data_IF_852484000523
#
_entry.id   IF_852484000523
#
_cell.length_a   1.000
_cell.length_b   1.000
_cell.length_c   1.000
_cell.angle_alpha   90.00
_cell.angle_beta   90.00
_cell.angle_gamma   90.00
#
_symmetry.space_group_name_H-M   'P 1'
#
loop_
_entity.id
_entity.type
_entity.pdbx_description
1 polymer ?
#
# COMPACT_ATOMS: atom_id res chain seq x y z
N UNK A 1 34.97 -21.40 61.52
CA UNK A 1 33.99 -21.94 59.98
C UNK A 1 33.25 -21.20 59.84
N UNK A 2 32.44 -20.21 60.22
CA UNK A 2 31.22 -20.18 59.99
C UNK A 2 31.78 -19.00 58.92
N UNK A 3 32.98 -18.02 58.74
CA UNK A 3 33.20 -17.45 57.30
C UNK A 3 33.44 -18.21 56.32
N UNK A 4 34.03 -19.36 56.65
CA UNK A 4 34.12 -20.59 54.96
C UNK A 4 33.33 -21.06 54.43
N UNK A 5 32.02 -20.96 55.05
CA UNK A 5 30.94 -21.07 54.81
C UNK A 5 30.37 -20.52 53.52
N UNK A 6 30.36 -19.56 53.98
CA UNK A 6 29.56 -18.19 53.50
C UNK A 6 30.26 -18.04 52.11
N UNK A 7 31.59 -18.39 51.79
CA UNK A 7 32.34 -17.53 50.80
C UNK A 7 32.06 -18.86 49.72
N UNK A 8 31.62 -20.16 50.23
CA UNK A 8 31.53 -21.22 49.64
C UNK A 8 30.54 -21.41 48.59
N UNK A 9 29.27 -21.09 49.78
CA UNK A 9 27.66 -21.27 49.19
C UNK A 9 27.99 -19.28 48.10
N UNK A 10 28.43 -18.39 48.33
CA UNK A 10 28.86 -17.54 47.00
C UNK A 10 29.32 -17.80 46.08
N UNK A 11 30.14 -18.49 46.33
CA UNK A 11 30.49 -19.11 44.48
C UNK A 11 29.80 -20.22 44.09
N UNK A 12 29.31 -21.06 45.04
CA UNK A 12 28.14 -21.74 44.31
C UNK A 12 26.75 -21.00 43.57
N UNK A 13 26.42 -20.10 44.08
CA UNK A 13 25.29 -19.05 43.85
C UNK A 13 25.95 -18.49 42.52
N UNK A 14 27.31 -18.17 42.04
CA UNK A 14 27.62 -17.58 40.63
C UNK A 14 28.13 -18.72 40.06
N UNK A 15 28.23 -19.46 40.48
CA UNK A 15 28.16 -20.72 39.16
C UNK A 15 27.23 -21.20 38.78
N UNK A 16 25.48 -21.06 39.34
CA UNK A 16 24.11 -21.91 39.04
C UNK A 16 23.93 -20.61 38.28
N UNK A 17 24.39 -19.40 38.52
CA UNK A 17 23.94 -18.61 37.35
C UNK A 17 24.55 -18.14 36.44
N UNK A 18 25.92 -18.30 36.21
CA UNK A 18 25.97 -18.48 34.83
C UNK A 18 25.70 -19.35 33.98
N UNK A 19 25.63 -20.89 34.35
CA UNK A 19 24.80 -21.91 33.95
C UNK A 19 23.60 -21.86 33.30
N UNK A 20 23.15 -20.57 33.77
CA UNK A 20 21.31 -20.02 33.36
C UNK A 20 21.44 -19.56 32.14
N UNK A 21 22.35 -18.68 32.40
CA UNK A 21 22.55 -17.41 31.13
C UNK A 21 23.17 -18.14 29.83
N UNK A 22 24.27 -18.94 30.24
CA UNK A 22 24.75 -19.82 28.81
C UNK A 22 23.80 -20.71 28.22
N UNK A 23 22.35 -21.05 28.88
CA UNK A 23 21.73 -22.36 27.80
C UNK A 23 21.11 -21.46 26.75
N UNK A 24 22.21 -21.79 25.37
CA UNK A 24 22.12 -21.14 24.07
C UNK A 24 20.59 -22.45 24.03
N UNK A 25 19.21 -22.07 23.86
CA UNK A 25 18.42 -22.80 23.10
C UNK A 25 18.43 -23.39 22.32
N UNK A 26 18.92 -25.16 22.20
CA UNK A 26 19.30 -25.63 21.37
C UNK A 26 17.72 -25.98 20.12
N UNK A 27 17.77 -24.74 19.33
CA UNK A 27 16.15 -25.05 18.45
C UNK A 27 16.77 -26.16 17.71
N UNK A 28 15.97 -26.92 17.29
CA UNK A 28 15.73 -27.98 16.87
C UNK A 28 15.93 -27.65 15.31
N UNK A 29 16.35 -28.93 14.46
CA UNK A 29 16.43 -28.48 12.92
C UNK A 29 15.03 -28.24 12.18
N UNK A 30 13.93 -28.30 12.60
CA UNK A 30 13.03 -27.88 12.63
C UNK A 30 11.97 -26.75 12.81
N UNK A 31 12.71 -26.28 14.15
CA UNK A 31 12.83 -24.70 13.89
C UNK A 31 13.38 -24.12 13.84
N UNK A 32 14.72 -24.33 13.33
CA UNK A 32 15.74 -23.11 13.00
C UNK A 32 15.14 -23.14 11.33
N UNK A 33 14.91 -24.06 10.96
CA UNK A 33 14.16 -24.10 9.50
C UNK A 33 12.97 -22.98 9.38
N UNK A 34 11.86 -23.14 10.52
CA UNK A 34 10.52 -21.52 10.53
C UNK A 34 11.07 -20.78 10.31
N UNK A 35 12.05 -20.33 11.84
CA UNK A 35 12.75 -19.02 11.64
C UNK A 35 13.54 -18.64 10.49
N UNK A 36 14.45 -19.56 9.95
CA UNK A 36 14.59 -18.87 8.82
C UNK A 36 13.81 -18.30 7.61
N UNK A 37 12.30 -18.93 7.17
CA UNK A 37 11.58 -19.14 6.82
C UNK A 37 10.84 -18.08 7.42
N UNK A 38 10.17 -17.15 8.19
CA UNK A 38 10.10 -16.24 8.67
C UNK A 38 10.78 -14.91 8.74
N UNK A 39 12.22 -15.55 9.00
CA UNK A 39 13.13 -13.78 8.31
C UNK A 39 13.10 -13.95 6.89
N UNK A 40 12.90 -14.80 5.57
CA UNK A 40 12.54 -14.52 4.21
C UNK A 40 11.72 -13.88 4.55
N UNK A 41 10.63 -14.03 5.05
CA UNK A 41 9.26 -13.85 4.55
C UNK A 41 9.26 -12.08 5.18
N UNK A 42 9.52 -11.85 6.14
CA UNK A 42 9.69 -10.52 7.04
C UNK A 42 10.46 -9.91 6.38
N UNK A 43 11.95 -10.72 5.35
CA UNK A 43 13.02 -9.82 4.55
C UNK A 43 12.29 -8.85 3.50
N UNK A 44 11.51 -9.95 2.80
CA UNK A 44 10.52 -10.41 1.25
C UNK A 44 9.62 -8.64 1.59
N UNK A 45 8.55 -9.11 2.44
CA UNK A 45 7.56 -7.82 3.12
C UNK A 45 8.33 -6.60 3.03
N UNK A 46 9.44 -6.42 3.68
CA UNK A 46 10.03 -5.15 3.98
C UNK A 46 11.17 -4.69 2.66
N UNK A 47 11.00 -5.53 1.99
CA UNK A 47 11.88 -5.41 0.74
C UNK A 47 10.67 -4.79 -0.25
N UNK A 48 9.17 -5.40 -0.17
CA UNK A 48 8.39 -4.99 -0.94
C UNK A 48 7.80 -3.38 -0.75
N UNK A 49 7.89 -3.39 0.65
CA UNK A 49 7.31 -1.97 1.42
C UNK A 49 8.15 -0.70 0.88
N UNK A 50 9.57 -1.04 0.55
CA UNK A 50 10.43 -0.22 0.33
C UNK A 50 10.51 0.31 -0.95
N UNK A 51 10.38 -0.69 -1.88
CA UNK A 51 9.98 -0.60 -3.33
C UNK A 51 8.54 -0.08 -3.52
N UNK A 52 7.02 0.13 -2.94
CA UNK A 52 6.36 0.70 -2.75
C UNK A 52 6.48 2.35 -2.44
N UNK A 53 7.40 2.43 -1.82
CA UNK A 53 7.00 3.54 -1.06
C UNK A 53 8.30 4.30 -1.91
N UNK A 54 9.39 3.42 -2.31
CA UNK A 54 10.14 4.36 -3.62
C UNK A 54 9.30 5.02 -5.22
N UNK A 55 8.60 3.51 -5.51
CA UNK A 55 7.92 3.94 -6.30
C UNK A 55 6.39 4.90 -6.35
N UNK A 56 6.66 5.32 -5.06
CA UNK A 56 5.34 6.40 -4.84
C UNK A 56 5.68 8.00 -5.17
N UNK A 57 7.12 7.98 -4.62
CA UNK A 57 7.79 9.19 -4.32
C UNK A 57 8.50 9.39 -5.81
N UNK A 58 8.97 8.42 -6.33
CA UNK A 58 9.81 8.66 -8.00
C UNK A 58 8.75 8.92 -8.94
N UNK A 59 7.07 9.10 -8.23
CA UNK A 59 5.63 9.47 -9.25
C UNK A 59 5.99 8.77 -10.54
N UNK A 60 6.18 7.57 -10.73
CA UNK A 60 6.26 6.75 -11.81
C UNK A 60 5.86 5.21 -11.38
N UNK A 61 4.77 5.40 -11.32
CA UNK A 61 3.49 4.41 -11.36
C UNK A 61 2.33 4.07 -11.78
N UNK A 62 1.88 3.12 -12.02
CA UNK A 62 0.53 2.64 -12.61
C UNK A 62 -0.11 1.66 -11.84
N UNK A 63 -1.74 2.48 -11.37
CA UNK A 63 -2.62 2.11 -11.05
C UNK A 63 -3.52 1.36 -11.74
N UNK A 64 -3.50 0.19 -11.54
CA UNK A 64 -4.58 -1.29 -11.69
C UNK A 64 -5.83 -0.95 -11.03
N UNK A 65 -7.17 -1.18 -12.04
CA UNK A 65 -8.37 -1.06 -11.11
C UNK A 65 -8.23 -2.51 -11.28
N UNK A 66 -9.29 -3.36 -10.12
CA UNK A 66 -10.04 -4.66 -9.90
C UNK A 66 -11.51 -4.56 -10.08
N UNK A 67 -11.79 -3.50 -9.70
CA UNK A 67 -13.33 -3.02 -9.16
C UNK A 67 -13.55 -2.29 -9.30
N UNK A 68 -14.66 -1.16 -9.56
CA UNK A 68 -15.12 0.04 -9.46
C UNK A 68 -17.10 -0.08 -8.51
N UNK A 69 -17.23 1.09 -8.15
CA UNK A 69 -18.35 1.23 -6.80
C UNK A 69 -18.53 2.51 -7.39
N UNK A 70 -19.80 3.20 -7.51
CA UNK A 70 -20.71 4.59 -7.20
C UNK A 70 -20.84 5.14 -5.21
N UNK A 71 -20.08 5.50 -4.76
CA UNK A 71 -20.72 6.09 -3.49
C UNK A 71 -21.78 6.99 -3.27
N UNK A 72 -22.65 7.09 -2.42
CA UNK A 72 -22.26 6.18 -0.58
C UNK A 72 -23.01 4.67 -1.53
N UNK A 73 -23.71 4.27 -2.13
CA UNK A 73 -24.66 2.70 -2.29
C UNK A 73 -24.95 2.19 -3.36
N UNK A 74 -23.66 2.65 -4.65
CA UNK A 74 -23.79 1.75 -6.18
C UNK A 74 -23.35 0.18 -5.85
N UNK A 75 -23.84 -0.32 -7.31
CA UNK A 75 -23.33 -1.52 -6.94
C UNK A 75 -21.69 -1.92 -7.04
N UNK A 76 -21.32 -2.86 -6.57
CA UNK A 76 -19.60 -3.23 -7.09
C UNK A 76 -19.95 -3.88 -8.28
N UNK A 77 -18.42 -2.96 -9.03
CA UNK A 77 -18.68 -3.82 -10.04
C UNK A 77 -17.50 -3.95 -10.47
N UNK A 78 -17.03 -5.58 -10.58
CA UNK A 78 -16.15 -5.88 -11.49
C UNK A 78 -15.50 -5.74 -12.65
N UNK A 79 -14.10 -5.53 -12.63
CA UNK A 79 -13.30 -4.59 -13.96
C UNK A 79 -12.26 -5.75 -14.31
N UNK A 80 -12.79 -6.62 -15.13
CA UNK A 80 -12.02 -7.72 -16.17
C UNK A 80 -10.89 -7.51 -17.48
N UNK A 81 -10.97 -5.75 -17.68
CA UNK A 81 -10.48 -5.67 -19.14
C UNK A 81 -9.28 -5.26 -18.23
N UNK A 82 -7.88 -6.08 -18.60
CA UNK A 82 -7.10 -5.48 -18.28
C UNK A 82 -6.06 -4.03 -18.98
N UNK A 83 -6.76 -3.54 -19.50
CA UNK A 83 -6.54 -2.26 -20.56
C UNK A 83 -6.52 -1.06 -19.34
N UNK A 84 -7.85 -1.26 -18.70
CA UNK A 84 -8.36 0.19 -17.70
C UNK A 84 -6.92 0.16 -17.01
N UNK A 85 -6.40 1.24 -16.76
CA UNK A 85 -4.76 1.61 -15.83
C UNK A 85 -5.23 3.35 -15.44
N UNK A 86 -4.23 3.83 -14.38
CA UNK A 86 -3.91 4.89 -14.28
C UNK A 86 -2.51 4.87 -13.82
N UNK A 87 -1.97 5.53 -14.92
CA UNK A 87 -0.23 6.19 -15.31
C UNK A 87 -0.12 7.23 -14.83
N UNK A 88 1.07 7.70 -13.89
CA UNK A 88 1.54 8.92 -13.21
C UNK A 88 3.03 8.39 -13.68
N UNK A 89 3.58 10.14 -14.49
CA UNK A 89 5.54 9.78 -14.71
C UNK A 89 5.24 11.18 -14.80
N UNK A 90 6.83 11.75 -14.46
CA UNK A 90 6.97 13.26 -14.42
C UNK A 90 5.75 14.41 -14.36
N UNK A 91 4.62 14.52 -13.50
CA UNK A 91 3.97 15.29 -13.96
C UNK A 91 2.67 15.02 -14.93
N UNK A 92 2.57 14.04 -15.77
CA UNK A 92 1.87 13.55 -16.57
C UNK A 92 0.73 12.62 -15.64
N UNK A 93 -0.72 12.42 -16.25
CA UNK A 93 -1.05 11.10 -15.83
C UNK A 93 -1.85 10.76 -17.13
N UNK A 94 -1.68 9.28 -17.15
CA UNK A 94 -2.48 8.67 -18.25
C UNK A 94 -3.67 7.76 -17.83
N UNK A 95 -4.57 8.21 -18.00
CA UNK A 95 -6.17 7.83 -17.47
C UNK A 95 -6.91 6.71 -18.36
N UNK A 96 -6.63 6.15 -18.19
CA UNK A 96 -8.17 4.65 -19.18
C UNK A 96 -8.96 3.92 -18.25
N UNK A 97 -9.87 4.90 -17.64
CA UNK A 97 -10.98 4.34 -16.56
C UNK A 97 -12.41 4.22 -16.76
N UNK A 98 -13.10 3.25 -16.92
CA UNK A 98 -14.08 3.19 -16.73
C UNK A 98 -15.08 4.34 -15.66
N UNK A 99 -15.87 4.91 -15.35
CA UNK A 99 -16.55 6.17 -14.94
C UNK A 99 -17.65 6.04 -14.84
N UNK A 100 -18.03 6.46 -14.05
CA UNK A 100 -19.84 6.44 -14.15
C UNK A 100 -20.55 7.93 -14.35
N UNK A 101 -20.98 8.49 -14.87
CA UNK A 101 -21.38 9.36 -15.09
C UNK A 101 -22.99 9.83 -15.23
N UNK A 102 -23.62 10.89 -14.31
CA UNK A 102 -24.81 11.27 -14.10
C UNK A 102 -25.39 11.62 -12.59
N UNK A 103 -25.97 12.90 -12.74
CA UNK A 103 -26.86 13.51 -11.18
C UNK A 103 -27.80 12.47 -10.75
N UNK A 104 -28.95 12.66 -11.71
CA UNK A 104 -29.92 11.49 -11.51
C UNK A 104 -30.12 10.53 -12.21
N UNK A 105 -30.76 9.52 -11.74
CA UNK A 105 -30.73 7.71 -12.65
C UNK A 105 -31.78 8.30 -13.76
N UNK A 106 -31.21 7.29 -14.88
CA UNK A 106 -30.38 6.61 -15.51
C UNK A 106 -29.03 7.72 -14.91
N UNK A 107 -28.10 6.71 -14.71
CA UNK A 107 -26.57 6.50 -14.22
C UNK A 107 -26.02 6.01 -15.80
N UNK A 108 -25.32 6.52 -16.65
CA UNK A 108 -24.53 5.89 -17.61
C UNK A 108 -22.69 5.62 -17.17
N UNK A 109 -22.55 4.46 -17.72
CA UNK A 109 -20.57 4.28 -17.88
C UNK A 109 -20.23 4.75 -18.92
N UNK A 110 -19.00 5.19 -18.76
CA UNK A 110 -18.33 5.94 -19.72
C UNK A 110 -17.08 5.62 -19.43
N UNK A 111 -15.85 6.29 -20.37
CA UNK A 111 -14.79 5.28 -20.43
C UNK A 111 -14.01 6.98 -20.24
N UNK A 112 -13.60 7.69 -19.25
CA UNK A 112 -11.94 8.27 -18.92
C UNK A 112 -11.14 7.99 -19.92
N UNK A 113 -10.58 8.53 -21.21
CA UNK A 113 -9.56 8.05 -22.18
C UNK A 113 -9.01 9.30 -22.20
N UNK A 114 -8.27 10.00 -21.30
CA UNK A 114 -7.21 11.06 -21.55
C UNK A 114 -5.59 11.34 -20.97
N UNK A 115 -4.49 11.50 -21.60
CA UNK A 115 -3.40 12.16 -21.26
C UNK A 115 -3.53 13.63 -20.97
N UNK A 116 -3.24 14.04 -19.43
CA UNK A 116 -2.94 14.97 -19.08
C UNK A 116 -2.18 15.18 -18.89
N UNK A 117 -1.08 16.72 -19.01
CA UNK A 117 -0.01 16.91 -18.63
C UNK A 117 -0.28 17.81 -17.53
N UNK A 118 0.83 18.77 -16.63
CA UNK A 118 0.92 19.63 -15.88
C UNK A 118 -0.46 19.53 -14.77
N UNK A 119 -0.35 17.73 -13.83
CA UNK A 119 -1.40 18.15 -12.69
C UNK A 119 -1.25 19.48 -11.78
N UNK A 120 -2.46 19.51 -11.42
CA UNK A 120 -2.79 20.19 -10.72
C UNK A 120 -2.66 19.80 -8.66
N UNK A 121 -2.31 20.59 -7.92
CA UNK A 121 -2.16 20.27 -6.82
C UNK A 121 -1.74 18.49 -6.57
N UNK A 122 -0.47 18.50 -7.17
CA UNK A 122 -0.02 17.15 -6.87
C UNK A 122 0.62 16.65 -5.35
N UNK A 123 0.06 15.97 -4.57
CA UNK A 123 0.83 15.89 -2.87
C UNK A 123 1.11 14.91 -2.65
N UNK A 124 1.73 14.25 -2.30
CA UNK A 124 1.86 12.86 -1.80
C UNK A 124 2.34 12.90 -0.12
N UNK A 125 1.25 12.20 0.45
CA UNK A 125 1.22 12.21 2.07
C UNK A 125 1.79 10.79 2.73
N UNK A 126 2.15 10.98 3.89
CA UNK A 126 2.51 9.67 4.26
C UNK A 126 1.78 9.27 5.34
N UNK A 127 1.15 8.05 5.29
CA UNK A 127 0.21 7.42 6.19
C UNK A 127 0.51 6.18 6.76
N UNK A 128 0.03 6.03 7.95
CA UNK A 128 0.54 4.70 8.67
C UNK A 128 0.45 3.05 8.22
N UNK A 129 -0.37 3.08 6.97
CA UNK A 129 -0.31 2.06 6.16
C UNK A 129 0.12 2.24 4.36
N UNK A 130 0.69 3.55 4.26
CA UNK A 130 1.15 3.78 3.10
C UNK A 130 1.24 5.22 2.96
N UNK A 131 0.64 5.16 1.39
CA UNK A 131 0.33 7.16 1.03
C UNK A 131 -0.68 7.28 0.60
N UNK A 132 -0.72 8.68 0.37
CA UNK A 132 -2.21 9.21 -0.23
C UNK A 132 -1.86 10.43 -1.01
N UNK A 133 -1.76 9.91 -2.32
CA UNK A 133 -1.62 10.64 -3.42
C UNK A 133 -3.05 11.70 -3.74
N UNK A 134 -2.69 12.63 -4.31
CA UNK A 134 -4.25 13.73 -4.44
C UNK A 134 -3.65 14.46 -5.78
N UNK A 135 -4.38 14.29 -6.86
CA UNK A 135 -4.21 15.55 -7.96
C UNK A 135 -5.14 15.97 -8.47
N UNK A 136 -5.39 16.89 -8.90
CA UNK A 136 -6.79 17.47 -9.59
C UNK A 136 -6.72 17.59 -11.39
N UNK A 137 -7.16 17.57 -12.43
CA UNK A 137 -6.86 17.91 -13.53
C UNK A 137 -8.17 18.20 -14.03
N UNK A 138 -8.57 18.46 -15.23
CA UNK A 138 -9.71 19.28 -16.16
C UNK A 138 -10.44 18.03 -16.97
N UNK A 139 -11.06 17.62 -17.34
CA UNK A 139 -11.67 16.11 -17.50
C UNK A 139 -12.66 16.62 -18.99
N UNK A 140 -13.05 16.47 -19.78
CA UNK A 140 -14.23 16.40 -20.71
C UNK A 140 -14.48 17.76 -21.13
N UNK A 141 -13.54 18.80 -21.14
CA UNK A 141 -13.63 20.14 -21.25
C UNK A 141 -14.43 20.81 -20.77
N UNK A 142 -14.54 20.77 -19.50
CA UNK A 142 -15.41 21.43 -19.13
C UNK A 142 -15.33 21.33 -16.89
N UNK A 143 -14.42 19.96 -16.48
CA UNK A 143 -15.07 20.03 -15.25
C UNK A 143 -13.33 19.85 -14.45
N UNK A 144 -13.14 20.33 -13.28
CA UNK A 144 -12.03 19.55 -12.52
C UNK A 144 -12.33 18.11 -11.69
N UNK A 145 -12.00 17.54 -11.85
CA UNK A 145 -11.71 15.94 -11.43
C UNK A 145 -10.38 15.59 -10.45
N UNK A 146 -10.85 15.61 -9.17
CA UNK A 146 -10.08 15.31 -8.08
C UNK A 146 -9.13 13.91 -8.30
N UNK A 147 -8.93 13.27 -8.24
CA UNK A 147 -8.00 11.93 -8.13
C UNK A 147 -7.50 11.53 -6.52
N UNK A 148 -7.62 11.07 -5.80
CA UNK A 148 -7.64 10.53 -4.66
C UNK A 148 -6.80 8.91 -4.42
N UNK A 149 -5.72 8.88 -4.15
CA UNK A 149 -4.92 7.35 -4.55
C UNK A 149 -4.72 7.04 -2.77
N UNK A 150 -5.18 5.96 -2.33
CA UNK A 150 -4.68 5.33 -1.03
C UNK A 150 -4.01 4.05 -1.17
N UNK A 151 -2.81 3.85 -1.36
CA UNK A 151 -1.78 3.12 -1.99
C UNK A 151 -1.22 3.01 -0.40
N UNK A 152 -1.43 1.00 -0.60
CA UNK A 152 -1.02 0.60 0.86
C UNK A 152 0.25 -0.22 0.66
N UNK A 153 1.63 0.12 1.36
CA UNK A 153 3.02 0.04 0.79
C UNK A 153 2.80 -1.58 1.02
N UNK A 154 2.71 -2.47 2.22
CA UNK A 154 2.69 -3.56 2.77
C UNK A 154 1.66 -4.40 1.48
N UNK A 155 0.98 -4.17 0.83
CA UNK A 155 0.12 -5.13 0.34
C UNK A 155 0.49 -4.30 -1.30
N UNK A 156 0.56 -3.27 -1.73
CA UNK A 156 0.36 -2.73 -3.36
C UNK A 156 -1.09 -2.31 -3.15
N UNK A 157 -1.94 -2.79 -2.65
CA UNK A 157 -3.24 -2.37 -3.17
C UNK A 157 -3.27 -0.80 -2.76
N UNK A 158 -4.46 -0.48 -3.50
CA UNK A 158 -4.57 0.78 -3.55
C UNK A 158 -6.23 1.07 -3.77
N UNK A 159 -6.67 1.89 -3.03
CA UNK A 159 -8.26 2.56 -3.55
C UNK A 159 -7.75 4.36 -4.01
N UNK A 160 -8.76 3.95 -5.03
CA UNK A 160 -8.74 5.54 -6.13
C UNK A 160 -10.04 5.54 -5.56
N UNK A 161 -10.01 7.19 -5.21
CA UNK A 161 -11.43 8.32 -5.26
C UNK A 161 -11.18 9.05 -6.45
N UNK A 162 -11.87 9.02 -7.00
CA UNK A 162 -12.61 10.09 -8.46
C UNK A 162 -13.69 11.39 -7.87
N UNK A 163 -13.52 12.20 -7.86
CA UNK A 163 -14.63 13.23 -7.28
C UNK A 163 -14.96 14.60 -8.09
N UNK A 164 -15.90 15.13 -8.71
CA UNK A 164 -16.46 16.18 -8.85
C UNK A 164 -17.57 16.89 -8.57
N UNK A 165 -17.86 18.19 -8.66
CA UNK A 165 -18.94 19.07 -8.03
C UNK A 165 -20.07 18.49 -8.46
N UNK A 166 -20.03 17.22 -9.73
CA UNK A 166 -21.57 17.34 -10.26
C UNK A 166 -21.79 16.12 -10.18
N UNK A 167 -21.42 15.47 -9.70
CA UNK A 167 -21.42 13.88 -9.79
C UNK A 167 -21.18 13.16 -8.93
N UNK A 168 -21.72 11.97 -7.96
CA UNK A 168 -20.91 11.14 -7.26
C UNK A 168 -19.70 10.75 -7.30
N UNK A 169 -18.93 10.55 -6.10
CA UNK A 169 -18.08 10.08 -6.25
C UNK A 169 -17.46 8.49 -6.57
N UNK A 170 -16.90 8.48 -7.44
CA UNK A 170 -16.63 6.58 -7.81
C UNK A 170 -15.59 6.27 -6.92
N UNK A 171 -15.33 5.01 -6.16
CA UNK A 171 -14.17 4.20 -5.63
C UNK A 171 -13.59 3.42 -6.71
N UNK A 172 -12.41 3.19 -6.45
CA UNK A 172 -11.87 2.02 -7.14
C UNK A 172 -11.13 1.48 -6.12
N UNK A 173 -10.85 -0.23 -6.62
CA UNK A 173 -9.93 -0.85 -5.56
C UNK A 173 -9.05 -1.54 -6.63
N UNK A 174 -7.39 -1.58 -6.42
CA UNK A 174 -7.06 -2.03 -7.29
C UNK A 174 -5.38 -2.32 -6.68
N UNK A 175 -4.57 -2.20 -7.66
CA UNK A 175 -3.17 -2.61 -7.25
C UNK A 175 -2.07 -1.64 -8.22
N UNK A 176 -0.79 -1.62 -7.56
CA UNK A 176 0.13 -0.54 -7.96
C UNK A 176 1.17 -1.30 -8.77
N UNK A 177 1.29 -1.16 -9.80
CA UNK A 177 2.34 -1.51 -10.53
C UNK A 177 3.17 -0.24 -10.97
N UNK A 178 4.97 -0.68 -11.25
CA UNK A 178 5.88 0.12 -11.84
C UNK A 178 5.05 0.31 -13.44
N UNK A 179 5.48 1.98 -13.31
CA UNK A 179 5.15 2.74 -14.96
C UNK A 179 6.07 1.76 -15.82
N UNK A 180 6.27 1.29 -17.49
CA UNK A 180 6.97 0.53 -18.00
C UNK A 180 8.26 1.94 -18.22
#
# INVERSE_FOLDING_TARGET
MKKTVIIVLGLLMCAAAVTVIGQKKVLSPKQERREVREKRRAERIANYEQFMDSLVQSRNFQFNPQSMQRQPAGPLRQIMNPEFSLGIWDGTADICLPYIKGYVAPYYVTIINYTVSDLQGYTTEQTQEGWMVSFSTSLFSASTYTFTLEIFSRTGGANLTITNPWYNPVQYTGTISQFY
#
